data_IF_381242200869
#
_entry.id   IF_381242200869
#
_cell.length_a   1.000
_cell.length_b   1.000
_cell.length_c   1.000
_cell.angle_alpha   90.00
_cell.angle_beta   90.00
_cell.angle_gamma   90.00
#
_symmetry.space_group_name_H-M   'P 1'
#
loop_
_entity.id
_entity.type
_entity.pdbx_description
1 polymer ?
#
# COMPACT_ATOMS: atom_id res chain seq x y z
N UNK A 1 -8.86 -14.17 3.09
CA UNK A 1 -8.91 -14.62 4.13
C UNK A 1 -8.02 -13.95 5.11
N UNK A 2 -8.57 -13.60 6.20
CA UNK A 2 -8.21 -12.68 7.07
C UNK A 2 -6.87 -13.58 8.50
N UNK A 3 -5.72 -13.03 8.08
CA UNK A 3 -4.24 -13.55 8.71
C UNK A 3 -4.34 -13.79 10.02
N UNK A 4 -5.61 -13.33 11.14
CA UNK A 4 -6.00 -13.41 12.39
C UNK A 4 -6.08 -15.03 12.67
N UNK A 5 -6.85 -15.41 11.40
CA UNK A 5 -7.43 -16.83 11.61
C UNK A 5 -6.22 -17.88 11.80
N UNK A 6 -4.93 -17.30 10.65
CA UNK A 6 -3.62 -18.48 10.35
C UNK A 6 -3.08 -18.04 11.81
N UNK A 7 -3.31 -17.19 12.61
CA UNK A 7 -2.54 -16.59 13.83
C UNK A 7 -3.05 -17.67 14.66
N UNK A 8 -4.39 -17.18 15.14
CA UNK A 8 -4.83 -18.67 15.56
C UNK A 8 -5.33 -19.97 15.88
N UNK A 9 -4.84 -20.19 14.29
CA UNK A 9 -4.55 -21.95 14.12
C UNK A 9 -3.28 -22.71 14.41
N UNK A 10 -2.24 -21.70 14.08
CA UNK A 10 -0.73 -21.77 14.67
C UNK A 10 -0.59 -21.94 16.19
N UNK A 11 -0.98 -20.79 16.80
CA UNK A 11 -1.58 -20.79 18.02
C UNK A 11 -1.71 -21.88 18.70
N UNK A 12 -2.79 -22.31 18.32
CA UNK A 12 -3.93 -23.34 19.13
C UNK A 12 -2.48 -25.03 18.39
N UNK A 13 -2.09 -24.80 17.34
CA UNK A 13 -0.96 -25.56 17.17
C UNK A 13 -0.15 -25.96 18.07
N UNK A 14 0.70 -24.81 18.22
CA UNK A 14 1.53 -24.67 19.47
C UNK A 14 1.18 -26.03 20.39
N UNK A 15 0.42 -25.14 21.32
CA UNK A 15 -0.45 -25.36 22.30
C UNK A 15 -0.82 -26.90 22.43
N UNK A 16 -1.15 -27.07 21.61
CA UNK A 16 -1.89 -28.86 21.51
C UNK A 16 -0.17 -29.60 21.45
N UNK A 17 0.22 -29.54 20.43
CA UNK A 17 1.66 -30.35 20.25
C UNK A 17 2.68 -29.90 21.19
N UNK A 18 2.75 -28.91 21.48
CA UNK A 18 3.59 -28.69 23.35
C UNK A 18 2.80 -29.58 24.41
N UNK A 19 1.51 -29.98 24.76
CA UNK A 19 0.95 -30.21 25.19
C UNK A 19 1.12 -32.51 25.52
N UNK A 20 1.38 -32.82 23.84
CA UNK A 20 1.04 -34.09 23.74
C UNK A 20 2.32 -34.98 23.31
N UNK A 21 3.70 -34.11 22.62
CA UNK A 21 4.68 -34.37 22.39
C UNK A 21 6.22 -33.99 22.96
N UNK A 22 6.02 -33.77 24.39
CA UNK A 22 7.26 -33.26 24.96
C UNK A 22 8.26 -32.61 23.98
N UNK A 23 9.40 -32.71 24.16
CA UNK A 23 10.78 -31.77 23.32
C UNK A 23 10.32 -32.01 22.16
N UNK A 24 9.92 -32.73 21.53
CA UNK A 24 10.21 -33.06 19.96
C UNK A 24 9.04 -31.71 19.41
N UNK A 25 7.66 -31.23 20.68
CA UNK A 25 6.83 -30.18 19.62
C UNK A 25 7.19 -29.07 20.00
N UNK A 26 8.06 -28.62 20.56
CA UNK A 26 8.93 -27.58 20.71
C UNK A 26 9.75 -27.42 19.49
N UNK A 27 10.45 -28.31 18.90
CA UNK A 27 11.11 -28.46 17.45
C UNK A 27 9.93 -27.62 16.19
N UNK A 28 9.04 -28.84 16.57
CA UNK A 28 7.95 -27.89 15.47
C UNK A 28 7.54 -26.98 15.63
N UNK A 29 7.18 -26.81 16.60
CA UNK A 29 6.71 -25.01 17.05
C UNK A 29 7.98 -23.89 16.24
N UNK A 30 8.61 -24.50 16.59
CA UNK A 30 9.74 -23.35 16.46
C UNK A 30 9.82 -23.08 14.97
N UNK A 31 9.84 -24.47 14.56
CA UNK A 31 10.14 -24.19 12.83
C UNK A 31 9.24 -23.57 12.58
N UNK A 32 7.88 -23.70 12.82
CA UNK A 32 6.09 -22.99 12.85
C UNK A 32 6.52 -21.92 12.08
N UNK A 33 7.07 -21.41 13.89
CA UNK A 33 7.14 -20.06 13.89
C UNK A 33 8.30 -18.94 12.90
N UNK A 34 9.18 -19.62 12.86
CA UNK A 34 10.54 -19.64 11.83
C UNK A 34 9.74 -19.15 10.67
N UNK A 35 9.11 -20.68 10.51
CA UNK A 35 8.49 -20.78 8.24
C UNK A 35 7.38 -19.77 8.49
N UNK A 36 7.17 -19.28 9.36
CA UNK A 36 5.45 -18.38 9.73
C UNK A 36 6.23 -16.82 9.41
N UNK A 37 7.08 -16.80 10.12
CA UNK A 37 8.01 -15.55 10.63
C UNK A 37 8.44 -14.90 8.65
N UNK A 38 9.51 -15.90 8.37
CA UNK A 38 9.69 -15.81 6.68
C UNK A 38 8.61 -15.28 6.06
N UNK A 39 7.54 -15.92 5.93
CA UNK A 39 6.05 -15.73 5.13
C UNK A 39 6.30 -14.37 5.18
N UNK A 40 6.08 -13.74 6.59
CA UNK A 40 5.38 -12.65 6.94
C UNK A 40 6.45 -11.36 6.75
N UNK A 41 7.57 -11.72 6.62
CA UNK A 41 9.04 -10.93 5.77
C UNK A 41 8.41 -11.06 4.74
N UNK A 42 8.44 -11.91 3.80
CA UNK A 42 8.41 -12.13 2.49
C UNK A 42 7.55 -11.11 2.19
N UNK A 43 6.21 -11.13 2.68
CA UNK A 43 4.90 -10.27 2.66
C UNK A 43 4.79 -8.72 2.30
N UNK A 44 5.90 -8.51 3.40
CA UNK A 44 6.07 -7.53 3.77
C UNK A 44 7.59 -6.74 2.47
N UNK A 45 8.22 -7.60 1.92
CA UNK A 45 9.52 -7.37 1.47
C UNK A 45 8.89 -7.44 -0.33
N UNK A 46 7.53 -8.53 -0.53
CA UNK A 46 6.94 -7.97 -1.85
C UNK A 46 6.17 -7.16 -1.79
N UNK A 47 5.28 -5.86 -1.19
CA UNK A 47 4.88 -4.72 -0.51
C UNK A 47 5.64 -3.97 -0.75
N UNK A 48 6.93 -4.23 -0.07
CA UNK A 48 8.40 -2.83 -0.11
C UNK A 48 8.77 -2.71 -1.47
N UNK A 49 9.28 -4.36 -2.19
CA UNK A 49 9.57 -4.55 -3.42
C UNK A 49 8.25 -3.71 -4.52
N UNK A 50 7.47 -4.08 -4.59
CA UNK A 50 6.04 -3.17 -5.13
C UNK A 50 6.28 -1.55 -4.60
N UNK A 51 6.50 -1.18 -3.77
CA UNK A 51 6.61 0.33 -3.08
C UNK A 51 7.86 0.63 -3.57
N UNK A 52 9.06 0.21 -3.64
CA UNK A 52 10.28 0.46 -4.17
C UNK A 52 10.80 0.53 -5.51
N UNK A 53 9.38 -0.11 -6.34
CA UNK A 53 9.24 -0.09 -7.27
C UNK A 53 8.50 1.17 -7.85
N UNK A 54 7.91 1.91 -6.89
CA UNK A 54 7.08 3.12 -7.41
C UNK A 54 7.54 4.50 -7.66
N UNK A 55 8.22 5.15 -8.76
CA UNK A 55 9.49 6.03 -9.03
C UNK A 55 8.17 7.35 -8.26
N UNK A 56 9.34 8.44 -8.50
CA UNK A 56 8.26 9.74 -7.20
C UNK A 56 6.80 9.82 -7.93
N UNK A 57 6.35 10.57 -7.31
CA UNK A 57 4.84 10.82 -7.70
C UNK A 57 3.88 9.73 -7.07
N UNK A 58 3.99 8.60 -6.92
CA UNK A 58 3.54 7.67 -6.41
C UNK A 58 1.87 7.83 -5.53
N UNK A 59 0.93 7.47 -5.61
CA UNK A 59 -0.45 7.22 -4.82
C UNK A 59 -1.21 5.91 -4.41
N UNK A 60 -1.37 5.67 -3.45
CA UNK A 60 -2.15 4.39 -3.06
C UNK A 60 -3.22 4.02 -3.74
N UNK A 61 -4.25 5.04 -4.49
CA UNK A 61 -4.93 4.94 -5.30
C UNK A 61 -5.61 6.40 -5.84
N UNK A 62 -5.32 6.38 -7.59
CA UNK A 62 -5.65 7.22 -8.41
C UNK A 62 -7.27 7.68 -7.95
N UNK A 63 -7.88 6.77 -8.09
CA UNK A 63 -9.66 7.06 -8.60
C UNK A 63 -10.14 7.18 -7.11
N UNK A 64 -8.91 6.95 -5.74
CA UNK A 64 -9.70 7.27 -4.49
C UNK A 64 -9.09 8.58 -4.02
N UNK A 65 -7.55 9.24 -4.66
CA UNK A 65 -7.45 10.78 -4.54
C UNK A 65 -8.66 11.36 -5.05
N UNK A 66 -8.61 11.04 -6.35
CA UNK A 66 -9.25 11.78 -7.34
C UNK A 66 -11.00 12.67 -6.75
N UNK A 67 -11.62 10.98 -6.07
CA UNK A 67 -12.60 11.40 -5.59
C UNK A 67 -12.84 12.11 -4.56
N UNK A 68 -12.17 12.70 -3.42
CA UNK A 68 -11.48 13.09 -2.36
C UNK A 68 -11.13 14.87 -2.53
N UNK A 69 -11.42 14.99 -3.75
CA UNK A 69 -10.45 16.18 -4.62
C UNK A 69 -11.58 17.00 -4.58
N UNK A 70 -11.74 18.30 -3.81
CA UNK A 70 -12.65 19.68 -4.68
C UNK A 70 -11.82 21.01 -4.30
N UNK A 71 -12.87 21.31 -5.24
CA UNK A 71 -11.88 22.92 -5.44
C UNK A 71 -12.00 23.54 -4.56
N UNK A 72 -11.00 24.24 -4.52
CA UNK A 72 -11.13 25.05 -2.88
C UNK A 72 -9.20 24.12 -2.47
N UNK A 73 -9.51 23.39 -2.56
CA UNK A 73 -8.44 22.53 -1.66
C UNK A 73 -6.88 23.31 -1.38
N UNK A 74 -6.44 23.24 -0.58
CA UNK A 74 -5.38 23.62 -0.38
C UNK A 74 -3.98 22.89 -0.53
N UNK A 75 -2.58 22.83 -1.00
CA UNK A 75 -1.95 22.49 -2.15
C UNK A 75 -1.33 21.62 -0.36
N UNK A 76 -1.19 21.26 0.52
CA UNK A 76 -0.92 21.17 1.86
C UNK A 76 -1.37 19.83 2.05
N UNK A 77 -3.13 20.46 2.16
CA UNK A 77 -4.12 19.13 2.46
C UNK A 77 -4.14 18.06 1.23
N UNK A 78 -3.71 18.59 0.21
CA UNK A 78 -3.80 17.12 -1.20
C UNK A 78 -2.36 16.62 -0.69
N UNK A 79 -1.48 17.00 -0.25
CA UNK A 79 -0.47 16.75 -0.50
C UNK A 79 -0.32 15.26 1.06
N UNK A 80 -1.06 16.29 1.98
CA UNK A 80 -0.95 15.54 3.12
C UNK A 80 -2.58 14.21 2.99
N UNK A 81 -3.43 14.47 1.62
CA UNK A 81 -3.94 13.09 1.28
C UNK A 81 -3.51 12.09 0.45
N UNK A 82 -2.53 12.47 -0.61
CA UNK A 82 -1.38 11.51 -1.28
C UNK A 82 -0.75 11.16 -0.54
N UNK A 83 -0.27 11.52 0.19
CA UNK A 83 0.88 11.08 1.15
C UNK A 83 2.66 11.21 0.14
N UNK A 84 2.20 11.85 -0.43
CA UNK A 84 3.57 12.23 -1.46
C UNK A 84 3.55 13.55 -2.01
N UNK A 85 4.75 13.87 -2.47
CA UNK A 85 5.16 15.05 -3.37
C UNK A 85 4.60 14.83 -4.96
N UNK A 86 3.54 15.34 -5.43
CA UNK A 86 3.58 14.93 -6.86
C UNK A 86 4.31 15.54 -7.89
N UNK A 87 4.78 15.19 -8.71
CA UNK A 87 5.42 15.28 -9.84
C UNK A 87 5.16 16.68 -10.94
N UNK A 88 5.56 17.55 -10.53
CA UNK A 88 5.09 18.55 -11.68
C UNK A 88 5.53 18.58 -13.00
N UNK A 89 4.41 18.73 -13.88
CA UNK A 89 4.62 18.53 -15.24
C UNK A 89 4.22 19.63 -15.70
N UNK A 90 3.47 21.15 -15.29
CA UNK A 90 3.65 22.12 -16.06
C UNK A 90 3.72 23.45 -14.90
N UNK A 91 3.70 24.33 -15.09
CA UNK A 91 3.81 25.39 -13.81
C UNK A 91 3.00 25.48 -12.72
N UNK A 92 1.71 25.20 -12.95
CA UNK A 92 0.50 24.73 -12.09
C UNK A 92 -0.07 23.68 -12.27
N UNK A 93 0.61 22.18 -12.47
CA UNK A 93 0.30 20.97 -13.07
C UNK A 93 1.04 19.93 -12.71
N UNK A 94 0.73 19.00 -11.43
CA UNK A 94 1.61 18.28 -10.59
C UNK A 94 0.17 17.20 -11.31
N UNK A 95 1.22 15.75 -11.18
CA UNK A 95 0.69 14.44 -11.45
C UNK A 95 0.99 13.74 -10.13
N UNK A 96 -0.19 12.54 -9.73
CA UNK A 96 0.16 11.72 -8.82
C UNK A 96 -0.42 10.30 -10.03
N UNK A 97 0.38 9.51 -9.43
CA UNK A 97 0.52 7.87 -10.43
C UNK A 97 0.09 6.93 -9.42
N UNK A 98 -0.84 5.80 -9.84
CA UNK A 98 -0.90 4.87 -8.85
C UNK A 98 -0.37 3.34 -9.67
N UNK A 99 0.04 2.37 -8.76
CA UNK A 99 0.63 1.01 -9.23
C UNK A 99 -0.27 0.27 -10.08
N UNK A 100 -2.03 0.76 -10.53
CA UNK A 100 -2.66 0.09 -11.29
C UNK A 100 -2.10 0.87 -12.53
N UNK A 101 -1.59 1.58 -12.69
CA UNK A 101 -1.06 2.45 -14.00
C UNK A 101 -1.87 3.99 -14.19
N UNK A 102 -3.34 4.14 -13.36
CA UNK A 102 -3.93 5.30 -13.46
C UNK A 102 -3.46 6.45 -12.72
N UNK A 103 -3.36 7.64 -13.25
CA UNK A 103 -2.73 8.72 -13.47
C UNK A 103 -3.91 10.08 -12.46
N UNK A 104 -3.69 10.93 -12.02
CA UNK A 104 -4.69 12.19 -11.27
C UNK A 104 -3.92 13.08 -11.71
N UNK A 105 -3.76 13.68 -12.52
CA UNK A 105 -3.82 15.52 -12.50
C UNK A 105 -4.59 16.34 -12.07
N UNK A 106 -3.48 17.68 -11.44
CA UNK A 106 -4.36 18.13 -10.85
C UNK A 106 -3.53 19.77 -10.88
N UNK A 107 -4.75 20.43 -11.46
CA UNK A 107 -4.43 21.83 -11.90
C UNK A 107 -4.29 23.14 -10.43
N UNK A 108 -3.06 23.56 -10.04
CA UNK A 108 -3.37 24.71 -9.07
C UNK A 108 -3.18 25.88 -9.73
N UNK A 109 -4.72 26.55 -9.18
CA UNK A 109 -3.94 28.23 -9.38
C UNK A 109 -3.96 28.83 -8.01
N UNK A 110 -2.65 29.46 -7.71
CA UNK A 110 -2.60 30.71 -6.62
C UNK A 110 -2.34 29.66 -4.98
N UNK A 111 -1.62 27.97 -5.54
CA UNK A 111 -1.64 27.42 -4.50
C UNK A 111 -2.92 26.64 -3.90
N UNK A 112 -4.34 27.01 -4.65
CA UNK A 112 -5.38 25.81 -4.32
C UNK A 112 -5.79 25.38 -5.75
N UNK A 113 -6.26 24.24 -5.20
CA UNK A 113 -6.50 22.85 -6.56
C UNK A 113 -8.12 23.78 -6.74
N UNK A 114 -7.95 23.88 -8.25
CA UNK A 114 -8.79 24.81 -9.78
C UNK A 114 -9.34 23.48 -9.99
N UNK A 115 -9.11 22.56 -10.73
CA UNK A 115 -9.39 21.76 -11.58
C UNK A 115 -8.38 20.16 -11.53
N UNK A 116 -9.14 19.17 -11.39
CA UNK A 116 -8.22 17.78 -11.57
C UNK A 116 -8.83 16.91 -12.39
N UNK A 117 -7.79 16.25 -13.19
CA UNK A 117 -8.67 14.72 -14.44
C UNK A 117 -7.73 13.76 -13.70
N UNK A 118 -8.33 12.66 -13.74
CA UNK A 118 -8.20 11.40 -13.76
C UNK A 118 -8.32 10.70 -14.91
N UNK A 119 -6.36 10.61 -14.76
CA UNK A 119 -6.08 9.44 -16.36
C UNK A 119 -6.71 8.41 -15.93
N UNK A 120 -7.01 7.54 -16.64
CA UNK A 120 -6.94 5.89 -16.33
C UNK A 120 -5.88 5.21 -17.37
N UNK A 121 -5.59 4.45 -17.26
CA UNK A 121 -4.74 3.83 -18.22
C UNK A 121 -5.73 2.67 -18.72
N UNK A 122 -6.11 2.93 -19.61
CA UNK A 122 -6.87 2.21 -20.25
C UNK A 122 -5.88 0.77 -21.06
N UNK A 123 -6.58 -0.44 -19.93
CA UNK A 123 -5.89 -1.76 -20.54
C UNK A 123 -5.79 -1.93 -21.85
N UNK A 124 -5.41 -1.78 -22.82
CA UNK A 124 -5.26 -2.14 -24.18
C UNK A 124 -3.70 -2.54 -24.69
N UNK A 125 -3.59 -4.09 -24.20
CA UNK A 125 -2.07 -4.69 -24.81
C UNK A 125 -2.35 -5.94 -24.58
#
# INVERSE_FOLDING_TARGET
MNPWIGAGLALLALILGGALLGWQGAIFATTGIVFWLLLQISRLMRVMKTAGAAPLGSVANAVMLASKLHTGMKLVDLISLAGSLGVKQAPETFAWRDAGGDAVEVVLKKGKLAEWRLIRSDGSS
#
